data_IF_164874183330
#
_entry.id   IF_164874183330
#
_cell.length_a   1.000
_cell.length_b   1.000
_cell.length_c   1.000
_cell.angle_alpha   90.00
_cell.angle_beta   90.00
_cell.angle_gamma   90.00
#
_symmetry.space_group_name_H-M   'P 1'
#
loop_
_entity.id
_entity.type
_entity.pdbx_description
1 polymer ?
#
# COMPACT_ATOMS: atom_id res chain seq x y z
N UNK A 1 -8.61 15.11 -10.43
CA UNK A 1 -8.02 13.89 -10.06
C UNK A 1 -6.73 13.71 -9.66
N UNK A 2 -6.26 13.22 -8.49
CA UNK A 2 -4.97 13.28 -8.53
C UNK A 2 -4.36 11.89 -9.37
N UNK A 3 -4.78 10.80 -9.20
CA UNK A 3 -4.97 9.57 -10.53
C UNK A 3 -4.41 10.36 -11.70
N UNK A 4 -4.88 11.37 -12.09
CA UNK A 4 -4.92 11.76 -13.57
C UNK A 4 -3.65 12.75 -13.53
N UNK A 5 -3.33 13.59 -12.16
CA UNK A 5 -2.47 14.33 -12.20
C UNK A 5 -1.19 13.51 -12.25
N UNK A 6 -0.94 12.66 -11.53
CA UNK A 6 0.32 11.79 -10.96
C UNK A 6 0.33 10.24 -11.25
N UNK A 7 0.77 9.89 -12.16
CA UNK A 7 0.69 8.32 -13.22
C UNK A 7 1.37 7.31 -11.91
N UNK A 8 2.77 7.91 -11.27
CA UNK A 8 3.15 7.11 -9.82
C UNK A 8 1.86 6.79 -8.90
N UNK A 9 0.68 7.57 -8.84
CA UNK A 9 -0.29 7.34 -7.74
C UNK A 9 -0.70 5.51 -8.32
N UNK A 10 -0.59 5.49 -9.94
CA UNK A 10 -1.23 3.76 -10.23
C UNK A 10 -0.54 3.00 -10.09
N UNK A 11 1.19 3.18 -10.07
CA UNK A 11 2.01 2.24 -10.11
C UNK A 11 2.33 1.94 -8.66
N UNK A 12 2.10 3.00 -7.84
CA UNK A 12 1.98 2.21 -6.16
C UNK A 12 0.32 1.56 -5.76
N UNK A 13 -0.04 1.85 -6.49
CA UNK A 13 -1.57 1.11 -6.22
C UNK A 13 -1.45 -0.63 -7.07
N UNK A 14 -1.22 -0.78 -8.22
CA UNK A 14 -0.74 -1.57 -8.79
C UNK A 14 0.02 -2.27 -8.13
N UNK A 15 1.73 -1.88 -7.64
CA UNK A 15 2.40 -2.76 -6.31
C UNK A 15 1.74 -2.59 -4.94
N UNK A 16 0.88 -2.30 -4.85
CA UNK A 16 0.06 -2.86 -3.37
C UNK A 16 -0.69 -3.84 -3.83
N UNK A 17 -1.39 -3.64 -4.80
CA UNK A 17 -2.67 -4.68 -5.05
C UNK A 17 -1.89 -6.29 -5.60
N UNK A 18 -0.79 -5.95 -5.85
CA UNK A 18 -0.02 -7.20 -6.59
C UNK A 18 0.68 -8.08 -5.25
N UNK A 19 0.32 -7.43 -3.78
CA UNK A 19 1.03 -8.54 -3.10
C UNK A 19 0.34 -9.28 -2.35
N UNK A 20 0.62 -10.35 -1.67
CA UNK A 20 -0.04 -11.26 -1.43
C UNK A 20 -0.77 -11.16 -0.62
N UNK A 21 -2.13 -11.42 -0.18
CA UNK A 21 -2.74 -11.43 0.80
C UNK A 21 -4.13 -9.86 0.54
N UNK A 22 -3.32 -9.14 -0.53
CA UNK A 22 -4.57 -7.63 -0.29
C UNK A 22 -5.50 -8.01 -1.24
N UNK A 23 -6.25 -7.42 -0.04
CA UNK A 23 -7.43 -7.53 -0.15
C UNK A 23 -8.73 -6.19 -0.88
N UNK A 24 -7.69 -5.22 -0.69
CA UNK A 24 -8.35 -3.77 -1.04
C UNK A 24 -7.16 -2.98 -0.93
N UNK A 25 -7.05 -2.20 -2.50
CA UNK A 25 -5.71 -1.35 -2.56
C UNK A 25 -6.56 -0.04 -2.97
N UNK A 26 -6.45 1.43 -2.16
CA UNK A 26 -7.03 2.18 -2.60
C UNK A 26 -6.05 3.74 -2.56
N UNK A 27 -6.56 4.82 -2.87
CA UNK A 27 -6.23 6.27 -2.64
C UNK A 27 -7.26 6.66 -1.12
N UNK A 28 -7.11 6.77 0.03
CA UNK A 28 -7.33 7.90 0.95
C UNK A 28 -7.99 9.30 0.18
N UNK A 29 -8.84 9.39 0.08
CA UNK A 29 -9.69 10.72 -0.56
C UNK A 29 -9.31 11.27 -1.75
N UNK A 30 -9.08 12.07 -1.77
CA UNK A 30 -8.42 13.29 -3.19
C UNK A 30 -6.74 13.27 -3.07
N UNK A 31 -6.31 12.80 -2.11
CA UNK A 31 -4.71 12.95 -2.28
C UNK A 31 -3.92 11.79 -2.84
N UNK A 32 -2.64 11.76 -2.55
CA UNK A 32 -1.80 11.31 -3.10
C UNK A 32 -1.55 9.43 -2.33
N UNK A 33 -1.81 9.79 -1.13
CA UNK A 33 -1.82 8.58 0.24
C UNK A 33 -2.22 7.27 -0.32
N UNK A 34 -1.46 6.44 -0.66
CA UNK A 34 -2.19 5.23 -1.15
C UNK A 34 -2.06 4.32 -0.01
N UNK A 35 -2.77 3.44 0.04
CA UNK A 35 -3.13 2.16 1.15
C UNK A 35 -3.81 0.82 0.84
N UNK A 36 -3.11 -0.20 1.40
CA UNK A 36 -3.78 -1.46 1.44
C UNK A 36 -4.32 -2.18 2.74
N UNK A 37 -5.26 -2.72 2.39
CA UNK A 37 -5.97 -3.74 3.79
C UNK A 37 -5.47 -5.54 3.08
N UNK A 38 -4.57 -6.08 4.25
CA UNK A 38 -4.78 -7.00 3.72
C UNK A 38 -5.05 -8.50 4.91
N UNK A 39 -5.42 -9.68 4.79
CA UNK A 39 -5.72 -10.71 4.87
C UNK A 39 -5.85 -10.99 6.84
N UNK A 40 -4.59 -10.66 6.94
CA UNK A 40 -3.90 -10.84 8.03
C UNK A 40 -2.85 -9.81 8.38
N UNK A 41 -2.17 -9.82 9.48
CA UNK A 41 -1.07 -9.08 9.80
C UNK A 41 0.32 -9.84 9.54
N UNK A 42 0.64 -10.87 9.18
CA UNK A 42 1.33 -11.72 8.23
C UNK A 42 1.51 -11.01 7.11
N UNK A 43 0.34 -10.91 6.23
CA UNK A 43 0.49 -10.36 4.85
C UNK A 43 0.96 -9.16 4.68
N UNK A 44 0.22 -8.74 5.67
CA UNK A 44 1.04 -6.90 5.52
C UNK A 44 2.05 -6.70 5.87
N UNK A 45 3.05 -7.48 7.33
CA UNK A 45 4.54 -7.45 7.38
C UNK A 45 5.05 -7.78 5.77
N UNK A 46 4.83 -8.91 5.78
CA UNK A 46 5.35 -9.46 4.30
C UNK A 46 4.80 -8.28 2.90
N UNK A 47 3.53 -7.86 3.00
CA UNK A 47 3.50 -6.51 1.63
C UNK A 47 4.69 -5.46 2.21
N UNK A 48 4.81 -5.28 3.29
CA UNK A 48 5.89 -3.71 3.94
C UNK A 48 7.19 -4.28 3.44
N UNK A 49 7.94 -5.50 4.35
CA UNK A 49 9.19 -5.85 3.27
C UNK A 49 9.47 -5.83 1.90
N UNK A 50 8.69 -6.41 1.14
CA UNK A 50 8.70 -6.82 0.10
C UNK A 50 8.80 -5.20 -1.11
N UNK A 51 7.65 -4.34 -0.40
CA UNK A 51 7.44 -2.93 -1.27
C UNK A 51 8.80 -1.78 -0.90
N UNK A 52 9.17 -2.62 0.48
CA UNK A 52 11.19 -1.61 0.84
C UNK A 52 11.98 -2.24 0.08
N UNK A 53 11.89 -3.42 -0.12
CA UNK A 53 13.16 -4.22 -0.65
C UNK A 53 13.10 -3.57 -2.41
N UNK A 54 11.61 -3.41 -3.25
CA UNK A 54 11.69 -3.36 -4.40
C UNK A 54 11.00 -1.75 -4.32
N UNK A 55 11.10 -0.77 -3.50
CA UNK A 55 11.03 0.20 -3.84
C UNK A 55 11.70 1.26 -2.78
N UNK A 56 13.20 1.15 -2.65
CA UNK A 56 13.51 1.75 -1.15
C UNK A 56 13.88 3.31 -1.25
N UNK A 57 13.44 4.14 -2.15
CA UNK A 57 13.10 5.12 -2.32
C UNK A 57 11.39 5.79 -1.46
N UNK A 58 10.41 4.24 -1.25
CA UNK A 58 9.13 4.98 -1.18
C UNK A 58 8.89 5.07 0.80
N UNK A 59 8.23 5.68 1.02
CA UNK A 59 8.06 6.03 2.10
C UNK A 59 6.54 4.85 2.56
N UNK A 60 7.43 3.91 3.40
CA UNK A 60 6.28 2.34 3.57
C UNK A 60 6.13 2.73 5.17
N UNK A 61 4.92 2.82 5.54
CA UNK A 61 4.45 2.72 6.69
C UNK A 61 3.46 1.45 6.97
N UNK A 62 3.75 0.63 8.01
CA UNK A 62 2.72 -0.77 8.53
C UNK A 62 1.55 0.20 9.53
N UNK A 63 0.21 -0.39 10.09
CA UNK A 63 -0.53 0.02 10.89
C UNK A 63 -0.74 -1.23 11.49
N UNK A 64 -0.64 -1.25 12.93
CA UNK A 64 -1.22 -3.00 13.71
C UNK A 64 -2.33 -2.81 14.53
N UNK A 65 -3.01 -3.89 14.44
CA UNK A 65 -3.98 -3.47 14.83
C UNK A 65 -4.35 -2.64 16.16
N UNK A 66 -5.03 -1.86 16.68
CA UNK A 66 -5.39 -0.92 17.74
C UNK A 66 -5.68 -2.43 18.66
N UNK A 67 -5.10 -2.16 19.74
CA UNK A 67 -5.19 -2.85 21.30
C UNK A 67 -6.38 -3.33 21.43
N UNK A 68 -7.05 -4.43 21.70
CA UNK A 68 -8.78 -4.49 21.98
C UNK A 68 -8.73 -4.13 23.72
#
# INVERSE_FOLDING_TARGET
>A
PALAAAPVINDVLAALGAQNGCKLARMSGSGATCFALFEDADAGENAAKALRLAHPDWWVAQTDEAPT
#
